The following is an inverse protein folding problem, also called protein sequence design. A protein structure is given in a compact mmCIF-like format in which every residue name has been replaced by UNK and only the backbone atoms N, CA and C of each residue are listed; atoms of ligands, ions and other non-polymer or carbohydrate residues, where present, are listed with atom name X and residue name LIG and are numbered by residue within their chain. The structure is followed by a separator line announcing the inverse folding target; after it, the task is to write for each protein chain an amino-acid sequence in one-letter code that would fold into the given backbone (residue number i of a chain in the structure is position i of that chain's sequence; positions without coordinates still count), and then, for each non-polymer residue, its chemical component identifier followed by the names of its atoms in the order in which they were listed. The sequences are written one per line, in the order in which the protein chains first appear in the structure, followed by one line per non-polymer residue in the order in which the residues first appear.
data_IF_053880996513
#
_entry.id   IF_053880996513
#
_cell.length_a   1.000
_cell.length_b   1.000
_cell.length_c   1.000
_cell.angle_alpha   90.00
_cell.angle_beta   90.00
_cell.angle_gamma   90.00
#
_symmetry.space_group_name_H-M   'P 1'
#
loop_
_entity.id
_entity.type
_entity.pdbx_description
1 polymer ?
#
# COMPACT_ATOMS: atom_id res chain seq x y z
N UNK A 1 -6.00 -25.50 16.52
CA UNK A 1 -7.62 -25.38 16.81
C UNK A 1 -7.89 -24.09 16.58
N UNK A 2 -8.43 -23.56 15.33
CA UNK A 2 -8.20 -21.90 14.89
C UNK A 2 -9.40 -21.55 15.22
N UNK A 3 -9.97 -20.48 15.93
CA UNK A 3 -11.05 -19.75 16.82
C UNK A 3 -11.00 -18.91 15.65
N UNK A 4 -11.77 -19.27 14.69
CA UNK A 4 -12.21 -18.12 13.81
C UNK A 4 -13.20 -17.01 14.08
N UNK A 5 -12.82 -16.04 14.45
CA UNK A 5 -13.91 -14.94 15.29
C UNK A 5 -15.18 -14.49 14.29
N UNK A 6 -16.35 -14.30 14.91
CA UNK A 6 -17.55 -14.09 13.96
C UNK A 6 -17.22 -12.46 13.45
N UNK A 7 -17.28 -12.48 12.20
CA UNK A 7 -17.06 -10.90 11.41
C UNK A 7 -17.93 -10.45 11.62
N UNK A 8 -17.69 -9.00 12.13
CA UNK A 8 -17.76 -7.73 12.92
C UNK A 8 -19.29 -7.31 11.94
N UNK A 9 -18.85 -7.19 10.85
CA UNK A 9 -19.70 -7.06 9.18
C UNK A 9 -21.22 -7.11 9.40
N UNK A 10 -20.75 -8.84 10.02
CA UNK A 10 -22.43 -9.67 9.59
C UNK A 10 -23.17 -8.85 11.03
N UNK A 11 -22.70 -8.20 11.85
CA UNK A 11 -23.76 -8.12 13.12
C UNK A 11 -24.24 -6.14 12.72
N UNK A 12 -23.36 -5.94 12.24
CA UNK A 12 -24.00 -4.65 11.75
C UNK A 12 -25.11 -4.41 10.87
N UNK A 13 -24.64 -5.28 9.80
CA UNK A 13 -26.12 -5.32 8.77
C UNK A 13 -27.17 -6.22 8.70
N UNK A 14 -27.07 -6.87 9.83
CA UNK A 14 -28.25 -7.24 10.89
C UNK A 14 -28.74 -6.48 11.64
N UNK A 15 -28.44 -5.22 12.23
CA UNK A 15 -28.47 -4.27 12.80
C UNK A 15 -29.35 -3.58 12.25
N UNK A 16 -28.53 -2.86 11.27
CA UNK A 16 -29.32 -1.43 10.28
C UNK A 16 -30.06 -2.18 9.08
N UNK A 17 -30.62 -3.46 9.15
CA UNK A 17 -31.71 -4.30 8.41
C UNK A 17 -32.69 -4.03 9.57
N UNK A 18 -32.88 -4.56 10.61
CA UNK A 18 -33.99 -4.45 11.73
C UNK A 18 -34.22 -2.76 12.10
N UNK A 19 -33.57 -2.25 12.20
CA UNK A 19 -33.70 -0.40 12.66
C UNK A 19 -34.38 0.49 11.72
N UNK A 20 -34.48 -0.13 10.36
CA UNK A 20 -34.50 0.28 8.95
C UNK A 20 -36.10 0.00 8.52
N UNK A 21 -35.67 -1.62 8.36
CA UNK A 21 -36.88 -2.50 7.70
C UNK A 21 -38.02 -2.63 8.63
N UNK A 22 -38.03 -2.61 10.18
CA UNK A 22 -39.22 -2.60 11.06
C UNK A 22 -40.21 -1.73 10.52
N UNK A 23 -39.85 -0.39 10.95
CA UNK A 23 -40.80 0.87 10.25
C UNK A 23 -41.47 1.38 9.43
N UNK A 24 -40.39 0.55 7.79
CA UNK A 24 -40.79 0.43 6.59
C UNK A 24 -42.09 -0.80 6.19
N UNK A 25 -41.89 -1.70 6.57
CA UNK A 25 -42.87 -3.02 6.44
C UNK A 25 -43.83 -2.62 7.36
N UNK A 26 -43.96 -1.90 8.60
CA UNK A 26 -44.95 -1.72 9.34
C UNK A 26 -45.93 -0.60 8.97
N UNK A 27 -45.53 0.24 8.06
CA UNK A 27 -46.53 1.48 7.15
C UNK A 27 -47.06 0.86 5.94
N UNK A 28 -45.90 -0.35 5.42
CA UNK A 28 -46.36 -0.75 4.16
C UNK A 28 -47.66 -2.20 4.67
N UNK A 29 -47.52 -2.33 6.01
CA UNK A 29 -48.51 -3.71 6.35
C UNK A 29 -50.05 -2.60 6.85
N UNK A 30 -49.97 -1.27 7.43
CA UNK A 30 -50.92 -0.73 7.29
C UNK A 30 -51.76 -0.09 6.14
N UNK A 31 -50.99 0.22 5.21
CA UNK A 31 -51.22 0.87 3.83
C UNK A 31 -52.18 -0.30 3.00
N UNK A 32 -51.31 -1.72 3.05
CA UNK A 32 -51.88 -2.60 2.13
C UNK A 32 -53.40 -3.10 3.38
N UNK A 33 -53.44 -3.12 4.56
CA UNK A 33 -54.49 -3.36 5.59
C UNK A 33 -55.69 -2.61 5.14
N UNK A 34 -55.46 -1.11 5.14
CA UNK A 34 -56.24 -0.24 4.88
C UNK A 34 -57.00 -0.61 3.67
N UNK A 35 -56.32 -0.58 2.46
CA UNK A 35 -56.48 -0.48 0.82
C UNK A 35 -57.39 -2.42 0.74
N UNK A 36 -57.22 -3.53 1.57
CA UNK A 36 -57.83 -4.44 1.85
C UNK A 36 -59.06 -4.17 2.49
N UNK A 37 -59.24 -3.50 3.51
CA UNK A 37 -60.83 -3.48 4.11
C UNK A 37 -61.58 -2.25 2.98
N UNK A 38 -61.14 -1.49 2.25
CA UNK A 38 -61.40 -1.21 1.00
C UNK A 38 -62.27 -1.63 -0.50
N UNK A 39 -61.27 -2.65 -0.57
CA UNK A 39 -61.49 -3.98 -1.53
C UNK A 39 -63.01 -4.59 -1.23
N UNK A 40 -62.47 -5.11 0.21
CA UNK A 40 -63.91 -6.21 0.66
C UNK A 40 -65.19 -5.65 0.77
N UNK A 41 -65.12 -4.24 0.84
CA UNK A 41 -66.89 -3.38 1.18
C UNK A 41 -67.75 -3.78 -0.10
N UNK A 42 -67.32 -3.69 -1.27
CA UNK A 42 -68.13 -3.18 -2.20
C UNK A 42 -68.22 -4.42 -3.53
N UNK A 43 -69.79 -4.78 -3.44
CA UNK A 43 -70.16 -6.07 -4.39
C UNK A 43 -69.69 -5.87 -6.15
N UNK A 44 -69.61 -4.24 -6.52
CA UNK A 44 -69.28 -4.35 -8.02
C UNK A 44 -68.21 -3.39 -8.33
N UNK A 45 -67.37 -3.87 -8.26
CA UNK A 45 -65.72 -2.89 -8.68
C UNK A 45 -64.71 -3.88 -9.41
N UNK A 46 -64.79 -3.69 -10.60
CA UNK A 46 -63.26 -4.05 -11.28
C UNK A 46 -62.21 -3.18 -11.26
N UNK A 47 -62.67 -2.02 -11.06
CA UNK A 47 -62.29 -0.22 -10.95
C UNK A 47 -61.49 -0.06 -9.95
N UNK A 48 -62.11 -0.33 -8.34
CA UNK A 48 -61.17 0.02 -7.58
C UNK A 48 -60.51 -1.31 -7.02
N UNK A 49 -60.55 -2.26 -7.67
CA UNK A 49 -58.77 -3.28 -7.88
C UNK A 49 -57.86 -2.64 -8.78
N UNK A 50 -58.26 -1.78 -9.55
CA UNK A 50 -57.00 -1.40 -10.34
C UNK A 50 -56.67 -0.49 -9.45
N UNK A 51 -57.72 0.27 -9.11
CA UNK A 51 -56.69 1.35 -8.36
C UNK A 51 -56.11 0.99 -6.97
N UNK A 52 -55.80 0.26 -6.31
CA UNK A 52 -55.35 -0.56 -5.35
C UNK A 52 -54.45 -1.33 -5.83
N UNK A 53 -53.97 -1.73 -6.82
CA UNK A 53 -52.62 -2.72 -7.40
C UNK A 53 -51.82 -1.62 -8.05
N UNK A 54 -52.64 0.05 -8.44
CA UNK A 54 -51.88 0.81 -9.13
C UNK A 54 -51.09 1.64 -7.55
N UNK A 55 -51.51 1.79 -6.67
CA UNK A 55 -51.11 2.47 -5.71
C UNK A 55 -49.94 1.42 -4.91
N UNK A 56 -50.06 0.30 -4.99
CA UNK A 56 -49.52 -0.86 -4.19
C UNK A 56 -48.22 -1.12 -5.11
N UNK A 57 -48.02 -0.95 -6.94
CA UNK A 57 -47.34 -0.75 -7.17
C UNK A 57 -46.29 0.09 -7.49
N UNK A 58 -47.04 1.45 -7.04
CA UNK A 58 -46.46 3.20 -6.75
C UNK A 58 -45.81 2.74 -5.35
N UNK A 59 -46.16 2.10 -4.52
CA UNK A 59 -45.41 2.26 -3.42
C UNK A 59 -43.84 1.12 -3.44
N UNK A 60 -44.22 0.13 -4.39
CA UNK A 60 -42.94 -0.71 -4.72
C UNK A 60 -41.92 -0.18 -5.23
N UNK A 61 -42.54 0.68 -6.23
CA UNK A 61 -41.05 1.40 -7.11
C UNK A 61 -40.82 2.69 -6.48
N UNK A 62 -41.57 3.23 -5.16
CA UNK A 62 -40.76 4.34 -4.14
C UNK A 62 -39.81 3.62 -3.54
N UNK A 63 -39.83 2.58 -2.86
CA UNK A 63 -39.24 1.62 -2.32
C UNK A 63 -38.10 1.30 -3.12
N UNK A 64 -38.07 0.87 -4.05
CA UNK A 64 -37.00 0.61 -5.31
C UNK A 64 -36.19 2.09 -5.45
N UNK A 65 -36.58 2.66 -5.75
CA UNK A 65 -36.21 4.25 -5.67
C UNK A 65 -34.93 4.26 -4.52
N UNK A 66 -35.63 4.46 -3.32
CA UNK A 66 -35.21 4.78 -2.16
C UNK A 66 -34.16 3.77 -1.87
N UNK A 67 -33.74 2.21 -2.18
CA UNK A 67 -33.04 1.15 -1.94
C UNK A 67 -31.86 2.33 -2.84
N UNK A 68 -32.13 1.95 -4.06
CA UNK A 68 -31.05 2.62 -5.20
C UNK A 68 -30.44 3.41 -4.70
N UNK A 69 -31.07 4.51 -3.98
CA UNK A 69 -30.59 6.07 -3.78
C UNK A 69 -29.49 5.32 -2.74
N UNK A 70 -29.96 5.14 -1.81
CA UNK A 70 -29.07 4.49 -0.37
C UNK A 70 -28.49 3.58 -0.82
N UNK A 71 -28.01 2.73 -2.16
CA UNK A 71 -26.64 2.11 -2.12
C UNK A 71 -25.61 2.70 -3.11
N UNK A 72 -25.97 3.53 -4.13
CA UNK A 72 -25.29 4.60 -4.76
C UNK A 72 -24.54 5.15 -4.03
N UNK A 73 -25.79 6.54 -2.36
CA UNK A 73 -24.81 7.02 -1.50
C UNK A 73 -23.43 6.29 -1.19
N UNK A 74 -23.91 5.12 -0.80
CA UNK A 74 -22.42 4.15 0.05
C UNK A 74 -21.38 3.82 -1.12
N UNK A 75 -21.65 3.68 -2.04
CA UNK A 75 -20.78 3.48 -3.27
C UNK A 75 -19.56 4.47 -3.79
N UNK A 76 -20.54 5.97 -3.83
CA UNK A 76 -19.98 6.91 -3.62
C UNK A 76 -18.60 7.58 -2.28
N UNK A 77 -19.24 6.81 -1.27
CA UNK A 77 -18.63 7.66 0.09
C UNK A 77 -17.10 6.29 -0.09
N UNK A 78 -17.47 4.90 -0.74
CA UNK A 78 -16.32 4.12 -0.40
C UNK A 78 -15.61 4.18 -1.49
N UNK A 79 -16.37 4.95 -3.10
CA UNK A 79 -14.97 5.70 -4.25
C UNK A 79 -14.19 6.75 -3.40
N UNK A 80 -14.25 7.58 -2.59
CA UNK A 80 -13.53 8.60 -1.53
C UNK A 80 -12.87 7.98 -1.08
N UNK A 81 -13.21 6.94 -0.76
CA UNK A 81 -12.04 6.55 0.72
C UNK A 81 -10.78 5.76 -0.60
N UNK A 82 -11.18 4.79 -1.18
CA UNK A 82 -10.68 4.17 -2.26
C UNK A 82 -9.26 5.33 -3.36
N UNK A 83 -10.14 6.55 -3.72
CA UNK A 83 -9.01 7.53 -4.06
C UNK A 83 -8.28 7.95 -3.28
N UNK A 84 -8.92 8.25 -1.72
CA UNK A 84 -8.00 8.90 -0.64
C UNK A 84 -6.83 7.80 -0.56
N UNK A 85 -7.11 6.59 -0.47
CA UNK A 85 -5.60 5.81 -0.49
C UNK A 85 -4.89 5.36 -1.60
N UNK A 86 -5.24 5.36 -2.61
CA UNK A 86 -4.72 5.61 -3.88
C UNK A 86 -4.19 6.70 -4.19
N UNK A 87 -3.98 8.00 -3.55
CA UNK A 87 -3.39 9.14 -3.83
C UNK A 87 -2.14 8.90 -2.38
N UNK A 88 -2.39 8.05 -1.50
CA UNK A 88 -0.95 8.26 -0.75
C UNK A 88 -0.40 6.54 -0.84
N UNK A 89 -0.86 6.03 -1.76
CA UNK A 89 0.16 4.61 -2.86
C UNK A 89 0.55 5.42 -3.87
N UNK A 90 0.42 6.83 -4.97
CA UNK A 90 1.49 7.12 -5.51
C UNK A 90 2.41 7.87 -4.58
N UNK A 91 3.20 7.80 -3.58
CA UNK A 91 4.57 8.65 -3.28
C UNK A 91 4.89 8.83 -4.35
N UNK A 92 5.52 10.09 -4.13
CA UNK A 92 6.14 10.50 -5.35
C UNK A 92 7.91 9.98 -5.20
N UNK A 93 8.57 9.35 -6.23
CA UNK A 93 9.56 8.84 -6.16
C UNK A 93 10.84 10.16 -5.72
N UNK A 94 11.62 9.41 -4.63
CA UNK A 94 12.47 10.96 -3.43
C UNK A 94 13.20 11.66 -5.15
N UNK A 95 13.11 12.44 -4.88
CA UNK A 95 13.78 13.38 -5.71
C UNK A 95 15.43 13.45 -5.75
N UNK A 96 16.66 13.33 -6.03
CA UNK A 96 18.09 13.43 -5.85
C UNK A 96 18.31 14.74 -5.33
N UNK A 97 18.20 15.50 -4.41
CA UNK A 97 18.77 16.68 -4.06
C UNK A 97 20.25 17.55 -4.33
N UNK A 98 21.14 16.28 -3.94
CA UNK A 98 22.60 16.96 -4.11
C UNK A 98 23.26 15.27 -4.50
N UNK A 99 24.75 15.31 -5.08
CA UNK A 99 25.58 14.27 -5.16
C UNK A 99 26.93 14.49 -4.85
N UNK A 100 27.66 14.21 -3.73
CA UNK A 100 28.52 14.28 -3.20
C UNK A 100 29.68 13.12 -3.88
N UNK A 101 30.54 14.02 -4.28
CA UNK A 101 31.79 12.71 -4.59
C UNK A 101 32.98 12.86 -3.94
N UNK A 102 33.34 11.89 -3.20
CA UNK A 102 34.10 12.10 -2.28
C UNK A 102 35.76 11.44 -3.03
N UNK A 103 36.18 13.20 -3.51
CA UNK A 103 37.75 12.74 -3.87
C UNK A 103 38.16 11.96 -4.86
N UNK A 104 38.36 10.72 -4.43
CA UNK A 104 38.21 8.91 -5.24
C UNK A 104 36.82 9.67 -6.35
N UNK A 105 36.75 9.26 -7.58
CA UNK A 105 35.93 9.15 -8.09
C UNK A 105 34.55 7.98 -8.12
N UNK A 106 35.44 7.08 -7.20
CA UNK A 106 34.48 5.63 -7.10
C UNK A 106 33.58 5.72 -6.05
N UNK A 107 33.51 6.46 -5.19
CA UNK A 107 32.25 6.70 -4.09
C UNK A 107 31.61 8.42 -3.94
N UNK A 108 30.35 7.99 -4.51
CA UNK A 108 29.21 8.78 -4.78
C UNK A 108 28.29 8.67 -3.58
N UNK A 109 28.36 9.82 -3.04
CA UNK A 109 27.00 9.65 -1.64
C UNK A 109 25.65 10.47 -2.58
N UNK A 110 24.59 10.41 -2.39
CA UNK A 110 23.83 11.03 -3.13
C UNK A 110 22.44 11.39 -1.83
N UNK A 111 22.01 12.81 -1.79
CA UNK A 111 20.95 13.38 -0.56
C UNK A 111 19.77 13.40 -1.53
N UNK A 112 18.99 12.86 -1.21
CA UNK A 112 17.31 12.99 -1.09
C UNK A 112 16.42 13.56 -0.63
N UNK A 113 14.97 14.08 -1.26
CA UNK A 113 13.81 14.02 -0.07
C UNK A 113 13.59 13.43 1.20
N UNK A 114 13.22 13.88 1.74
CA UNK A 114 12.45 12.79 2.81
C UNK A 114 11.32 11.92 2.17
N UNK A 115 11.30 10.88 2.71
CA UNK A 115 10.36 9.91 1.87
C UNK A 115 10.28 8.40 2.81
N UNK A 116 9.14 8.12 3.38
CA UNK A 116 8.79 6.73 4.27
C UNK A 116 9.35 5.51 4.19
N UNK A 117 9.11 5.21 2.43
CA UNK A 117 9.88 3.64 2.49
C UNK A 117 10.91 3.76 2.65
N UNK A 118 12.06 4.47 2.91
CA UNK A 118 13.52 4.20 3.10
C UNK A 118 14.04 4.06 4.26
N UNK A 119 14.32 3.19 4.77
CA UNK A 119 14.83 2.55 5.93
C UNK A 119 16.46 2.94 6.31
N UNK A 120 17.32 2.73 7.18
CA UNK A 120 18.52 3.06 7.37
C UNK A 120 19.15 1.28 6.72
N UNK A 121 19.77 1.43 6.31
CA UNK A 121 20.46 0.29 5.65
C UNK A 121 20.10 -0.43 4.69
N UNK A 122 19.20 0.14 4.10
CA UNK A 122 18.10 -0.57 3.24
C UNK A 122 18.87 -0.53 1.97
N UNK A 123 19.10 -1.90 1.12
CA UNK A 123 19.69 -2.04 0.02
C UNK A 123 17.87 -0.93 -1.58
N UNK A 124 19.04 -0.06 -2.07
CA UNK A 124 18.24 0.37 -3.17
C UNK A 124 18.99 0.45 -4.71
N UNK A 125 18.46 0.58 -5.77
CA UNK A 125 18.75 0.31 -7.36
C UNK A 125 18.20 2.03 -7.14
N UNK A 126 19.14 2.57 -8.14
CA UNK A 126 19.48 3.43 -8.98
C UNK A 126 19.17 3.77 -10.48
N UNK A 127 18.25 4.30 -10.92
CA UNK A 127 17.57 4.37 -12.69
C UNK A 127 17.85 5.62 -12.79
N UNK A 128 18.01 5.77 -13.83
CA UNK A 128 17.89 7.01 -15.08
C UNK A 128 17.40 7.23 -15.62
N UNK A 129 15.92 7.80 -16.02
CA UNK A 129 15.01 7.85 -16.64
C UNK A 129 15.78 8.92 -18.41
N UNK A 130 15.84 7.98 -19.54
CA UNK A 130 15.93 8.62 -20.72
C UNK A 130 15.12 9.79 -20.92
N UNK A 131 14.98 10.74 -22.39
CA UNK A 131 14.00 11.42 -22.79
C UNK A 131 13.16 10.71 -23.46
N UNK A 132 13.63 9.71 -23.79
CA UNK A 132 12.48 8.61 -24.70
C UNK A 132 11.60 8.09 -23.58
N UNK A 133 11.71 8.22 -22.44
CA UNK A 133 11.23 7.47 -21.46
C UNK A 133 11.06 6.17 -20.69
N UNK A 134 12.29 5.86 -20.83
CA UNK A 134 13.38 4.37 -20.54
C UNK A 134 13.81 4.84 -19.74
N UNK A 135 13.42 3.82 -18.44
CA UNK A 135 14.42 3.52 -17.49
C UNK A 135 15.08 2.84 -17.08
N UNK A 136 16.58 2.93 -17.20
CA UNK A 136 17.96 2.20 -17.21
C UNK A 136 18.12 1.95 -15.99
N UNK A 137 18.76 0.93 -15.50
CA UNK A 137 19.64 0.65 -13.95
C UNK A 137 20.65 1.25 -14.33
N UNK A 138 21.54 2.06 -13.46
CA UNK A 138 23.03 2.82 -13.73
C UNK A 138 23.83 1.91 -12.43
N UNK A 139 23.19 1.82 -11.23
CA UNK A 139 24.12 1.11 -9.91
C UNK A 139 23.13 1.09 -8.92
N UNK A 140 23.96 0.49 -7.98
CA UNK A 140 23.14 -0.40 -6.40
C UNK A 140 24.23 0.44 -5.61
N UNK A 141 23.21 0.59 -4.20
CA UNK A 141 23.80 1.14 -3.35
C UNK A 141 23.12 0.87 -2.13
N UNK A 142 22.98 1.46 -1.15
CA UNK A 142 22.80 1.49 0.41
C UNK A 142 22.60 2.93 1.21
N UNK A 143 21.43 2.69 1.62
CA UNK A 143 20.64 4.20 2.40
C UNK A 143 21.85 3.64 3.74
N UNK A 144 22.96 5.18 3.96
CA UNK A 144 23.67 5.13 4.98
C UNK A 144 23.42 5.77 6.24
N UNK A 145 22.31 6.89 5.95
CA UNK A 145 21.79 7.36 7.37
C UNK A 145 20.20 8.37 6.59
N UNK A 146 19.40 8.20 7.48
CA UNK A 146 18.05 9.11 7.78
C UNK A 146 18.41 10.08 8.34
N UNK A 147 18.56 11.72 8.04
CA UNK A 147 18.87 12.19 9.03
C UNK A 147 17.84 12.85 9.87
N UNK A 148 18.07 13.84 11.18
CA UNK A 148 16.43 14.15 11.76
C UNK A 148 16.15 14.94 10.59
N UNK A 149 16.22 16.10 10.28
CA UNK A 149 15.21 16.67 8.72
C UNK A 149 14.33 15.46 8.32
N UNK A 150 14.73 14.03 8.02
CA UNK A 150 13.99 13.31 7.34
C UNK A 150 14.84 12.99 5.57
N UNK A 151 16.16 13.86 5.72
CA UNK A 151 16.38 13.64 4.19
C UNK A 151 17.36 12.36 4.69
N UNK A 152 17.53 11.50 3.51
CA UNK A 152 17.97 10.06 3.03
C UNK A 152 19.78 10.57 2.93
N UNK A 153 20.58 9.74 2.64
CA UNK A 153 21.70 9.66 2.81
C UNK A 153 21.75 8.59 1.95
N UNK A 154 22.39 8.74 0.54
CA UNK A 154 22.50 6.79 -0.30
C UNK A 154 24.18 7.15 -0.21
N UNK A 155 24.46 5.93 -0.17
CA UNK A 155 25.77 5.40 -0.59
C UNK A 155 25.77 4.66 -2.00
N UNK A 156 26.22 4.92 -3.40
CA UNK A 156 26.20 3.99 -4.04
C UNK A 156 27.05 3.29 -4.31
N UNK A 157 27.38 1.82 -4.15
CA UNK A 157 28.40 1.48 -3.96
C UNK A 157 28.91 0.84 -5.36
N UNK A 158 27.88 0.47 -6.48
CA UNK A 158 28.33 -0.25 -7.36
C UNK A 158 27.76 0.31 -8.34
N UNK A 159 28.64 1.26 -9.83
CA UNK A 159 27.85 1.59 -10.87
C UNK A 159 27.82 0.51 -12.40
N UNK A 160 26.87 0.42 -12.84
CA UNK A 160 26.89 -0.67 -14.22
C UNK A 160 27.53 0.19 -15.30
N UNK A 161 28.69 -0.69 -16.19
CA UNK A 161 29.34 -0.04 -16.94
C UNK A 161 28.66 0.29 -18.08
N UNK A 162 29.46 1.10 -18.60
CA UNK A 162 28.46 1.62 -19.94
C UNK A 162 27.84 2.87 -20.06
N UNK A 163 27.43 3.57 -18.52
CA UNK A 163 27.02 4.92 -17.88
C UNK A 163 27.87 5.83 -17.81
N UNK A 164 28.66 5.74 -17.77
CA UNK A 164 29.93 6.25 -17.25
C UNK A 164 29.80 8.02 -17.51
N UNK A 165 28.99 8.31 -18.48
CA UNK A 165 28.92 9.57 -18.93
C UNK A 165 27.63 10.10 -17.84
N UNK A 166 26.64 9.09 -17.28
CA UNK A 166 25.64 9.75 -16.63
C UNK A 166 26.31 10.26 -14.88
N UNK A 167 27.55 8.61 -14.78
CA UNK A 167 28.23 9.20 -13.76
C UNK A 167 28.64 9.96 -13.43
N UNK A 168 29.14 11.08 -14.02
CA UNK A 168 30.34 12.02 -14.35
C UNK A 168 29.19 13.09 -13.94
N UNK A 169 27.97 13.47 -15.04
CA UNK A 169 27.08 14.72 -15.04
C UNK A 169 26.64 14.23 -13.36
N UNK A 170 26.08 13.24 -13.41
CA UNK A 170 25.62 13.21 -11.76
C UNK A 170 26.98 14.27 -10.77
N UNK A 171 27.76 13.54 -10.79
CA UNK A 171 29.04 14.20 -9.62
C UNK A 171 29.11 15.61 -10.08
N UNK A 172 28.65 16.30 -11.28
CA UNK A 172 29.60 17.27 -11.74
C UNK A 172 27.34 18.64 -10.95
N UNK A 173 26.59 17.20 -10.64
CA UNK A 173 25.25 18.57 -10.05
C UNK A 173 24.57 18.85 -10.90
N UNK A 174 24.52 18.32 -11.95
CA UNK A 174 23.70 19.00 -13.13
C UNK A 174 22.55 18.88 -12.86
N UNK A 175 21.64 19.69 -12.74
CA UNK A 175 20.22 19.96 -11.70
C UNK A 175 19.09 19.21 -12.84
N UNK A 176 19.17 19.46 -14.19
CA UNK A 176 18.62 18.40 -15.22
C UNK A 176 19.08 17.02 -14.91
N UNK A 177 19.94 16.60 -14.99
CA UNK A 177 19.79 15.24 -15.38
C UNK A 177 19.87 14.49 -13.42
N UNK A 178 20.41 15.38 -12.09
CA UNK A 178 19.65 14.72 -10.78
C UNK A 178 18.18 14.90 -10.64
N UNK A 179 17.49 15.09 -11.56
CA UNK A 179 15.90 15.23 -11.81
C UNK A 179 15.39 13.77 -12.44
N UNK A 180 16.40 12.90 -13.49
CA UNK A 180 15.93 12.22 -13.67
C UNK A 180 16.48 10.80 -13.32
N UNK A 181 17.20 11.06 -12.22
CA UNK A 181 17.55 10.15 -11.62
C UNK A 181 16.46 9.45 -10.18
N UNK A 182 16.26 8.42 -10.80
CA UNK A 182 15.23 7.54 -9.85
C UNK A 182 15.99 6.85 -8.79
N UNK A 183 15.53 6.83 -7.43
CA UNK A 183 15.66 5.56 -6.29
C UNK A 183 14.90 4.87 -5.83
N UNK A 184 14.78 3.55 -5.90
CA UNK A 184 13.64 2.84 -5.63
C UNK A 184 14.02 2.08 -4.57
N UNK A 185 13.60 1.91 -3.55
CA UNK A 185 13.85 0.81 -2.23
C UNK A 185 13.45 -0.79 -2.67
N UNK A 186 14.60 -1.45 -2.37
CA UNK A 186 14.08 -2.90 -2.30
C UNK A 186 14.71 -3.53 -4.22
N UNK A 187 15.79 -3.91 -4.42
CA UNK A 187 16.86 -4.61 -5.13
C UNK A 187 18.15 -5.17 -4.90
N UNK A 188 18.39 -6.41 -5.33
CA UNK A 188 20.00 -6.85 -4.85
C UNK A 188 21.13 -5.93 -5.10
N UNK A 189 21.08 -5.02 -4.03
CA UNK A 189 22.50 -4.62 -3.61
C UNK A 189 22.79 -5.55 -3.10
N UNK A 190 23.99 -6.21 -3.74
CA UNK A 190 25.01 -6.81 -3.16
C UNK A 190 25.29 -6.86 -1.55
N UNK A 191 25.02 -6.71 -0.38
CA UNK A 191 25.06 -6.95 0.47
C UNK A 191 26.53 -6.57 0.99
N UNK A 192 26.95 -5.16 1.35
CA UNK A 192 29.04 -5.19 0.97
C UNK A 192 28.75 -6.14 2.36
N UNK A 193 29.42 -7.04 2.16
CA UNK A 193 29.91 -8.49 2.99
C UNK A 193 30.32 -7.65 3.90
N UNK A 194 30.05 -6.97 4.87
CA UNK A 194 31.04 -6.46 6.09
C UNK A 194 31.43 -7.89 6.60
N UNK A 195 32.61 -8.67 5.63
CA UNK A 195 33.57 -9.85 6.43
C UNK A 195 33.83 -9.11 7.67
N UNK A 196 33.17 -9.49 8.73
CA UNK A 196 33.56 -10.12 9.89
C UNK A 196 34.83 -10.53 9.66
N UNK A 197 36.50 -10.46 9.69
CA UNK A 197 37.20 -10.67 9.65
C UNK A 197 37.27 -10.65 10.95
N UNK A 198 37.03 -11.95 11.65
CA UNK A 198 37.09 -12.08 12.77
C UNK A 198 38.84 -12.49 13.36
N UNK A 199 39.33 -11.39 13.92
CA UNK A 199 40.78 -11.83 14.16
C UNK A 199 40.85 -13.58 14.23
N UNK A 200 41.13 -13.74 13.56
CA UNK A 200 42.61 -15.31 13.54
C UNK A 200 44.17 -15.15 14.33
N UNK A 201 43.51 -15.01 15.67
CA UNK A 201 44.40 -15.29 16.59
C UNK A 201 44.63 -16.88 16.77
N UNK A 202 46.12 -16.96 16.25
CA UNK A 202 46.16 -18.45 16.21
C UNK A 202 46.40 -19.51 17.62
N UNK A 203 46.20 -18.39 18.72
CA UNK A 203 45.74 -19.28 20.19
C UNK A 203 44.36 -20.03 20.20
N UNK A 204 43.50 -19.80 19.49
CA UNK A 204 42.25 -20.50 19.72
C UNK A 204 42.14 -21.78 19.06
N UNK A 205 43.65 -22.40 18.34
CA UNK A 205 43.67 -23.78 17.56
C UNK A 205 44.37 -24.68 18.58
N UNK A 206 45.05 -24.31 19.57
CA UNK A 206 46.04 -24.90 20.31
C UNK A 206 45.40 -25.50 21.30
N UNK A 207 43.76 -25.12 21.57
CA UNK A 207 42.73 -25.50 22.62
C UNK A 207 42.07 -25.90 22.44
N UNK A 208 41.83 -26.68 21.00
CA UNK A 208 41.06 -27.59 20.67
C UNK A 208 41.74 -28.57 20.07
N UNK A 209 43.06 -28.94 19.83
CA UNK A 209 43.74 -29.83 20.13
C UNK A 209 44.71 -30.59 20.87
N UNK A 210 44.09 -30.34 22.42
CA UNK A 210 44.50 -30.82 23.51
C UNK A 210 43.89 -31.92 24.37
N UNK A 211 42.84 -32.05 23.92
CA UNK A 211 41.74 -32.28 24.65
C UNK A 211 40.88 -33.30 24.33
N UNK A 212 41.94 -34.18 23.66
CA UNK A 212 41.54 -35.71 23.14
C UNK A 212 42.82 -36.66 24.01
N UNK A 213 43.05 -37.42 24.66
CA UNK A 213 43.80 -38.17 24.98
C UNK A 213 43.60 -38.26 26.73
N UNK A 214 42.43 -39.22 26.96
CA UNK A 214 42.51 -39.92 28.35
C UNK A 214 41.22 -40.64 28.55
N UNK A 215 41.24 -42.14 27.98
CA UNK A 215 40.40 -43.64 28.24
C UNK A 215 41.28 -44.26 28.96
N UNK A 216 40.77 -45.22 29.67
CA UNK A 216 41.27 -45.54 31.07
C UNK A 216 41.71 -47.00 30.43
N UNK A 217 43.00 -47.52 30.49
CA UNK A 217 43.66 -49.37 30.37
C UNK A 217 42.86 -49.95 31.62
N UNK A 218 42.32 -50.67 31.02
CA UNK A 218 41.99 -52.55 31.60
C UNK A 218 42.88 -53.66 30.97
#
# INVERSE_FOLDING_TARGET
MIETAPTTAGRAFFVALMEWGGFRLAIACAVLGAVGIFVVADKAVPAQAAVGILVILLAMIWILYEALRSTMARCNALQSEVETVRGEIVSPVPKVLKALANGELTIVSLLLEPHPLFGQSMAVSIYFDDPSGFEYLIGHGGVLNVQANGKINIRVTDWIDGYEHIRTSIMANEAENLRRVLIRPGGAAQTPQSVCTMPFTPEIFDLLLTRGGHGPSF
#
